data_IF_415234402050
#
_entry.id   IF_415234402050
#
_cell.length_a   1.000
_cell.length_b   1.000
_cell.length_c   1.000
_cell.angle_alpha   90.00
_cell.angle_beta   90.00
_cell.angle_gamma   90.00
#
_symmetry.space_group_name_H-M   'P 1'
#
loop_
_entity.id
_entity.type
_entity.pdbx_description
1 polymer ?
#
# COMPACT_ATOMS: atom_id res chain seq x y z
N UNK A 1 10.78 8.44 7.21
CA UNK A 1 10.92 7.02 7.08
C UNK A 1 11.11 6.90 5.65
N UNK A 2 11.91 6.39 5.38
CA UNK A 2 12.45 6.10 3.80
C UNK A 2 11.69 4.46 3.68
N UNK A 3 10.50 4.94 2.78
CA UNK A 3 9.85 3.70 2.11
C UNK A 3 10.37 3.02 0.78
N UNK A 4 10.97 2.10 0.67
CA UNK A 4 11.23 1.15 -0.58
C UNK A 4 10.40 0.53 -1.06
N UNK A 5 10.45 0.68 -2.23
CA UNK A 5 9.16 -0.38 -3.31
C UNK A 5 10.34 -1.27 -4.28
N UNK A 6 10.04 -2.74 -4.26
CA UNK A 6 11.26 -3.81 -4.97
C UNK A 6 10.37 -3.04 -6.56
N UNK A 7 11.32 -3.65 -7.40
CA UNK A 7 10.98 -3.16 -8.51
C UNK A 7 9.67 -4.05 -9.47
N UNK A 8 9.34 -5.22 -8.42
CA UNK A 8 7.86 -6.21 -8.83
C UNK A 8 7.16 -5.58 -8.26
N UNK A 9 7.22 -4.62 -6.85
CA UNK A 9 5.75 -3.65 -6.89
C UNK A 9 5.59 -2.65 -7.69
N UNK A 10 6.90 -2.09 -8.13
CA UNK A 10 6.45 -1.08 -9.29
C UNK A 10 5.53 -1.44 -10.53
N UNK A 11 5.82 -2.66 -10.90
CA UNK A 11 5.66 -3.16 -11.85
C UNK A 11 3.85 -3.56 -11.79
N UNK A 12 3.94 -4.66 -10.77
CA UNK A 12 2.37 -4.55 -10.09
C UNK A 12 1.38 -3.42 -9.77
N UNK A 13 1.88 -1.93 -9.83
CA UNK A 13 1.24 -0.94 -9.42
C UNK A 13 0.97 -0.32 -10.62
N UNK A 14 1.81 -0.48 -11.83
CA UNK A 14 1.71 0.45 -12.82
C UNK A 14 0.63 -0.25 -13.68
N UNK A 15 0.47 -1.40 -13.84
CA UNK A 15 -0.58 -2.53 -14.11
C UNK A 15 -1.88 -2.84 -13.28
N UNK A 16 -2.12 -1.57 -12.66
CA UNK A 16 -3.42 -1.31 -12.24
C UNK A 16 -4.33 -0.12 -13.09
N UNK A 17 -5.40 -0.16 -12.55
CA UNK A 17 -6.17 0.78 -13.00
C UNK A 17 -6.20 1.98 -12.80
N UNK A 18 -6.24 3.20 -13.27
CA UNK A 18 -6.49 4.80 -12.91
C UNK A 18 -6.66 4.99 -11.81
N UNK A 19 -7.92 4.45 -11.29
CA UNK A 19 -8.72 4.74 -9.63
C UNK A 19 -8.18 3.93 -8.72
N UNK A 20 -7.43 2.37 -9.16
CA UNK A 20 -7.00 1.32 -7.95
C UNK A 20 -5.75 2.50 -7.73
N UNK A 21 -5.06 3.18 -8.76
CA UNK A 21 -3.59 3.99 -8.52
C UNK A 21 -3.61 5.13 -7.47
N UNK A 22 -4.81 5.63 -7.44
CA UNK A 22 -5.15 6.58 -6.95
C UNK A 22 -5.52 6.36 -5.57
N UNK A 23 -6.15 5.12 -5.37
CA UNK A 23 -6.64 4.77 -3.93
C UNK A 23 -5.31 4.32 -3.29
N UNK A 24 -3.94 3.52 -4.20
CA UNK A 24 -2.95 3.14 -3.26
C UNK A 24 -2.19 4.54 -3.36
N UNK A 25 -2.19 5.55 -3.92
CA UNK A 25 -1.31 7.30 -3.67
C UNK A 25 -2.08 7.60 -2.18
N UNK A 26 -3.14 7.71 -2.31
CA UNK A 26 -4.10 8.24 -1.04
C UNK A 26 -3.69 7.59 0.30
N UNK A 27 -3.50 6.22 0.20
CA UNK A 27 -3.43 5.41 1.34
C UNK A 27 -1.79 5.55 1.58
N UNK A 28 -0.89 5.84 0.78
CA UNK A 28 0.61 6.30 0.83
C UNK A 28 0.32 7.66 1.41
N UNK A 29 -0.09 8.68 0.96
CA UNK A 29 0.36 9.82 1.37
C UNK A 29 -0.52 9.66 2.94
N UNK A 30 -1.36 9.02 3.08
CA UNK A 30 -2.21 9.50 4.68
C UNK A 30 -1.33 8.14 6.02
N UNK A 31 -0.22 7.57 4.62
CA UNK A 31 1.35 6.95 5.91
C UNK A 31 1.94 7.56 6.18
N UNK A 32 2.35 8.54 5.28
CA UNK A 32 3.37 9.20 5.30
C UNK A 32 2.97 10.51 6.54
N UNK A 33 1.93 10.82 6.25
CA UNK A 33 1.19 12.19 6.98
C UNK A 33 1.23 11.45 8.20
N UNK A 34 0.27 10.06 9.10
CA UNK A 34 0.41 10.01 9.97
C UNK A 34 1.17 8.68 10.16
N UNK A 35 2.49 8.37 10.79
CA UNK A 35 3.33 7.22 10.72
C UNK A 35 2.40 6.01 12.18
N UNK A 36 1.34 6.58 12.37
CA UNK A 36 0.35 5.50 13.12
C UNK A 36 -1.13 6.05 12.64
N UNK A 37 -1.33 5.88 11.18
CA UNK A 37 -2.89 6.06 10.80
C UNK A 37 -3.71 4.56 11.17
N UNK A 38 -4.22 4.65 12.48
CA UNK A 38 -5.37 3.36 12.83
C UNK A 38 -6.42 3.29 11.44
N UNK A 39 -6.48 3.83 10.71
CA UNK A 39 -7.45 3.81 8.97
C UNK A 39 -6.93 2.50 7.87
N UNK A 40 -5.34 2.41 8.05
CA UNK A 40 -4.28 1.48 7.23
C UNK A 40 -4.69 0.32 8.35
N UNK A 41 -5.80 -0.30 8.51
CA UNK A 41 -5.59 -1.31 8.99
C UNK A 41 -4.92 -2.33 8.32
N UNK A 42 -3.79 -2.30 9.21
CA UNK A 42 -2.58 -3.39 8.56
C UNK A 42 -2.62 -4.85 9.42
N UNK A 43 -2.60 -5.88 8.67
CA UNK A 43 -2.55 -6.95 8.86
C UNK A 43 -1.58 -7.82 8.89
N UNK A 44 -1.14 -8.46 9.68
CA UNK A 44 0.43 -9.33 9.39
C UNK A 44 -0.01 -10.83 8.62
N UNK A 45 0.41 -10.98 7.91
CA UNK A 45 0.40 -11.92 6.74
C UNK A 45 1.92 -12.74 6.94
N UNK A 46 2.25 -13.62 7.52
CA UNK A 46 3.11 -14.51 7.68
C UNK A 46 4.72 -13.07 7.98
N UNK A 47 5.40 -13.11 6.87
CA UNK A 47 6.49 -12.40 7.32
C UNK A 47 6.19 -10.68 6.77
N UNK A 48 5.35 -10.26 6.05
CA UNK A 48 4.77 -9.28 5.09
C UNK A 48 3.68 -8.87 6.37
N UNK A 49 3.34 -7.34 6.18
CA UNK A 49 2.36 -6.49 6.87
C UNK A 49 1.39 -6.52 5.11
N UNK A 50 -0.11 -6.70 5.57
CA UNK A 50 -1.03 -6.59 4.04
C UNK A 50 -1.76 -4.93 4.49
N UNK A 51 -1.97 -4.01 4.08
CA UNK A 51 -3.33 -3.33 3.64
C UNK A 51 -4.03 -3.45 2.43
N UNK A 52 -5.07 -3.13 2.89
CA UNK A 52 -6.49 -3.03 1.77
C UNK A 52 -6.31 -1.70 1.35
N UNK A 53 -5.99 -1.69 -0.16
CA UNK A 53 -6.19 -0.44 -1.34
C UNK A 53 -7.47 0.04 -1.73
N UNK A 54 -8.26 -1.44 -1.72
CA UNK A 54 -9.26 -1.77 -2.67
C UNK A 54 -10.44 -2.63 -2.22
N UNK A 55 -11.22 -3.02 -3.09
CA UNK A 55 -11.89 -4.24 -2.83
C UNK A 55 -11.14 -5.21 -3.27
N UNK A 56 -10.18 -5.19 -4.56
CA UNK A 56 -9.50 -6.46 -4.79
C UNK A 56 -7.95 -6.43 -5.07
N UNK A 57 -7.24 -5.31 -4.18
CA UNK A 57 -6.40 -4.73 -4.49
C UNK A 57 -5.65 -4.50 -2.86
N UNK A 58 -4.59 -5.00 -2.52
CA UNK A 58 -3.97 -5.01 -1.48
C UNK A 58 -2.42 -4.63 -1.60
N UNK A 59 -1.85 -3.74 -0.78
CA UNK A 59 -0.47 -3.61 -0.88
C UNK A 59 0.47 -4.39 0.02
N UNK A 60 1.60 -5.11 0.24
CA UNK A 60 2.27 -5.75 0.76
C UNK A 60 3.67 -4.74 1.13
N UNK A 61 3.99 -4.78 2.67
CA UNK A 61 4.89 -4.22 3.41
C UNK A 61 6.56 -5.18 3.92
N UNK A 62 7.45 -5.02 3.95
CA UNK A 62 7.77 -5.91 5.35
C UNK A 62 7.95 -4.85 6.70
#
# INVERSE_FOLDING_TARGET
>A
MTHRATPRFWRCYRALSAETRQLADRAYELLEARWAAPLLHFKKVGRFWSVRIGLHCRALAL
#
